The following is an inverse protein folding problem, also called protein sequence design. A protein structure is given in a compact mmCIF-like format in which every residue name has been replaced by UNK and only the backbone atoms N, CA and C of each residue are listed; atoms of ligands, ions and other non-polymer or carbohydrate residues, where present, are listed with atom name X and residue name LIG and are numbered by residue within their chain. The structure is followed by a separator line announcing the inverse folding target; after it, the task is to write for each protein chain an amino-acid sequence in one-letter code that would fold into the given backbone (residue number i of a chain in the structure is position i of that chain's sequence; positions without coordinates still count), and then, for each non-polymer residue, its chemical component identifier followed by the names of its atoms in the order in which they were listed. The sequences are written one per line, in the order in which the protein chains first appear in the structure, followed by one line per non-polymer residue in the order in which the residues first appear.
data_IF_068710499966
#
_entry.id   IF_068710499966
#
_cell.length_a   1.000
_cell.length_b   1.000
_cell.length_c   1.000
_cell.angle_alpha   90.00
_cell.angle_beta   90.00
_cell.angle_gamma   90.00
#
_symmetry.space_group_name_H-M   'P 1'
#
loop_
_entity.id
_entity.type
_entity.pdbx_description
1 polymer ?
#
# COMPACT_ATOMS: atom_id res chain seq x y z
N UNK A 1 -7.73 -5.19 34.64
CA UNK A 1 -7.71 -5.26 33.12
C UNK A 1 -8.64 -4.89 32.51
N UNK A 2 -8.75 -4.00 31.47
CA UNK A 2 -9.34 -3.38 30.27
C UNK A 2 -9.36 -4.18 29.78
N UNK A 3 -10.16 -5.26 28.95
CA UNK A 3 -10.06 -5.76 27.46
C UNK A 3 -10.22 -4.71 26.42
N UNK A 4 -9.30 -4.12 25.56
CA UNK A 4 -9.89 -3.56 24.27
C UNK A 4 -9.97 -4.54 23.06
N UNK A 5 -10.52 -4.39 21.92
CA UNK A 5 -10.87 -5.39 20.92
C UNK A 5 -10.71 -4.58 20.19
N UNK A 6 -9.89 -5.24 18.83
CA UNK A 6 -9.11 -4.11 17.70
C UNK A 6 -9.63 -4.88 16.40
N UNK A 7 -10.92 -4.25 15.69
CA UNK A 7 -11.26 -4.91 14.59
C UNK A 7 -10.19 -4.70 13.29
N UNK A 8 -9.28 -4.97 13.06
CA UNK A 8 -8.19 -4.79 11.24
C UNK A 8 -9.39 -5.23 10.14
N UNK A 9 -9.50 -4.46 9.32
CA UNK A 9 -10.37 -4.50 7.97
C UNK A 9 -9.32 -4.58 6.97
N UNK A 10 -8.50 -5.44 6.46
CA UNK A 10 -7.93 -5.18 5.21
C UNK A 10 -8.31 -5.46 3.75
N UNK A 11 -8.47 -4.67 3.03
CA UNK A 11 -8.46 -5.19 1.47
C UNK A 11 -8.10 -6.42 0.96
N UNK A 12 -9.09 -7.36 0.68
CA UNK A 12 -8.18 -8.60 -0.20
C UNK A 12 -6.96 -7.99 -1.09
N UNK A 13 -6.06 -9.28 -0.84
CA UNK A 13 -5.28 -9.18 -1.97
C UNK A 13 -3.81 -9.01 -0.74
N UNK A 14 -2.74 -8.09 -1.13
CA UNK A 14 -1.54 -7.94 -0.47
C UNK A 14 -1.60 -7.44 0.95
N UNK A 15 -2.97 -6.13 0.84
CA UNK A 15 -2.94 -5.43 2.50
C UNK A 15 -3.26 -7.24 3.35
N UNK A 16 -3.79 -7.76 3.11
CA UNK A 16 -4.89 -8.66 3.84
C UNK A 16 -3.08 -9.28 4.47
N UNK A 17 -2.23 -9.97 3.50
CA UNK A 17 -0.98 -10.79 3.30
C UNK A 17 0.12 -9.95 4.66
N UNK A 18 -0.04 -8.84 4.26
CA UNK A 18 0.62 -7.88 5.07
C UNK A 18 0.63 -7.63 6.55
N UNK A 19 -1.19 -7.28 6.82
CA UNK A 19 -1.39 -7.72 8.25
C UNK A 19 -1.50 -9.11 8.96
N UNK A 20 -1.74 -10.04 8.35
CA UNK A 20 -1.29 -11.32 8.94
C UNK A 20 -0.19 -11.36 9.30
N UNK A 21 0.89 -11.21 8.60
CA UNK A 21 2.64 -10.78 9.32
C UNK A 21 2.77 -10.41 10.12
N UNK A 22 1.79 -9.09 10.19
CA UNK A 22 2.27 -8.22 11.89
C UNK A 22 1.29 -7.85 12.73
N UNK A 23 -0.11 -8.98 12.80
CA UNK A 23 -0.78 -8.79 13.73
C UNK A 23 -0.60 -9.15 15.07
N UNK A 24 0.63 -10.38 15.00
CA UNK A 24 1.21 -10.85 16.46
C UNK A 24 2.01 -9.90 17.19
N UNK A 25 2.79 -9.12 16.26
CA UNK A 25 3.46 -8.14 16.78
C UNK A 25 2.56 -6.99 17.31
N UNK A 26 1.10 -6.48 17.15
CA UNK A 26 0.56 -5.19 17.00
C UNK A 26 0.23 -5.27 18.86
N UNK A 27 -0.53 -6.74 19.15
CA UNK A 27 -0.74 -6.51 20.29
C UNK A 27 0.49 -5.85 21.80
N UNK A 28 1.77 -6.51 21.49
CA UNK A 28 2.84 -6.05 22.03
C UNK A 28 3.01 -4.69 21.64
N UNK A 29 3.28 -3.99 20.69
CA UNK A 29 3.05 -2.71 20.37
C UNK A 29 2.44 -1.62 20.90
N UNK A 30 1.22 -2.38 20.83
CA UNK A 30 0.11 -1.76 21.45
C UNK A 30 0.22 -1.40 23.01
N UNK A 31 0.60 -2.37 23.98
CA UNK A 31 0.66 -2.23 25.08
C UNK A 31 1.50 -1.59 25.66
N UNK A 32 3.16 -1.59 24.84
CA UNK A 32 4.05 -0.51 24.58
C UNK A 32 3.42 0.85 24.96
N UNK A 33 3.30 1.36 23.77
CA UNK A 33 3.26 2.60 23.05
C UNK A 33 1.38 3.52 23.62
N UNK A 34 0.63 2.69 23.89
CA UNK A 34 -0.95 3.11 23.89
C UNK A 34 -1.26 3.38 25.46
N UNK A 35 -0.97 1.72 26.16
CA UNK A 35 -1.24 1.72 27.26
C UNK A 35 -0.98 -0.33 28.18
N UNK A 36 -0.09 -0.16 28.74
CA UNK A 36 0.35 -1.00 29.43
C UNK A 36 -0.91 -1.99 30.65
N UNK A 37 -1.58 -0.60 30.71
CA UNK A 37 -2.92 -1.11 31.73
C UNK A 37 -4.41 -2.38 31.19
N UNK A 38 -4.07 -1.92 29.48
CA UNK A 38 -5.07 -2.52 29.05
C UNK A 38 -4.67 -4.37 28.12
N UNK A 39 -5.38 -5.45 28.08
CA UNK A 39 -5.34 -6.32 27.38
C UNK A 39 -5.82 -6.05 25.58
N UNK A 40 -4.73 -6.03 24.89
CA UNK A 40 -5.12 -5.74 23.65
C UNK A 40 -5.36 -6.79 22.15
N UNK A 41 -6.34 -6.91 22.14
CA UNK A 41 -6.70 -8.50 21.07
C UNK A 41 -6.95 -7.85 19.72
N UNK A 42 -6.78 -8.38 18.69
CA UNK A 42 -6.64 -7.63 17.32
C UNK A 42 -7.32 -8.96 17.08
N UNK A 43 -8.36 -8.62 16.20
CA UNK A 43 -9.64 -9.38 15.17
C UNK A 43 -9.31 -8.90 13.37
N UNK A 44 -9.39 -10.03 12.28
CA UNK A 44 -9.39 -9.46 11.45
C UNK A 44 -10.65 -10.03 10.74
N UNK A 45 -10.68 -9.04 9.79
CA UNK A 45 -12.35 -9.30 8.92
C UNK A 45 -11.91 -9.02 7.60
N UNK A 46 -11.95 -9.45 6.22
CA UNK A 46 -11.83 -9.26 5.21
C UNK A 46 -12.73 -8.34 4.24
N UNK A 47 -12.55 -7.46 4.20
CA UNK A 47 -13.32 -6.78 3.53
C UNK A 47 -13.15 -5.80 2.27
N UNK A 48 -13.96 -5.79 0.92
CA UNK A 48 -13.65 -4.99 0.09
C UNK A 48 -14.36 -3.28 0.26
N UNK A 49 -13.34 -2.66 0.41
CA UNK A 49 -13.52 -0.84 0.54
C UNK A 49 -13.38 -0.40 -0.05
N UNK A 50 -13.90 0.56 -0.55
CA UNK A 50 -14.09 1.69 -1.38
C UNK A 50 -13.66 2.99 -0.65
N UNK A 51 -11.88 3.41 -1.36
CA UNK A 51 -11.37 4.74 -1.02
C UNK A 51 -11.60 5.55 -1.78
N UNK A 52 -12.79 5.79 -2.41
CA UNK A 52 -12.52 6.97 -3.32
C UNK A 52 -13.60 8.45 -2.40
N UNK A 53 -12.91 9.51 -2.35
CA UNK A 53 -13.37 10.39 -1.57
C UNK A 53 -15.01 10.71 -1.90
N UNK A 54 -15.29 10.30 -2.68
CA UNK A 54 -17.59 10.41 -3.22
C UNK A 54 -17.89 9.45 -2.00
N UNK A 55 -17.17 8.63 -1.63
CA UNK A 55 -18.10 7.55 -1.13
C UNK A 55 -17.59 7.06 0.39
N UNK A 56 -16.49 7.51 0.84
CA UNK A 56 -16.18 8.12 2.24
C UNK A 56 -17.41 7.47 3.48
N UNK A 57 -17.60 8.41 2.89
CA UNK A 57 -19.46 8.49 4.50
C UNK A 57 -19.87 6.49 4.24
N UNK A 58 -20.13 5.68 2.60
CA UNK A 58 -20.23 5.23 2.73
C UNK A 58 -19.47 3.72 3.51
N UNK A 59 -18.09 3.96 2.58
CA UNK A 59 -17.21 3.47 3.19
C UNK A 59 -17.05 3.33 5.14
N UNK A 60 -17.38 4.30 5.60
CA UNK A 60 -17.70 4.62 7.12
C UNK A 60 -18.85 4.32 7.63
N UNK A 61 -19.51 4.18 7.28
CA UNK A 61 -21.07 3.24 7.65
C UNK A 61 -20.58 1.96 7.33
N UNK A 62 -20.16 1.49 6.95
CA UNK A 62 -19.97 -0.14 6.10
C UNK A 62 -18.97 -0.26 7.73
N UNK A 63 -17.64 0.29 7.60
CA UNK A 63 -16.95 0.33 9.03
C UNK A 63 -17.54 0.12 10.41
N UNK A 64 -18.10 0.88 10.55
CA UNK A 64 -19.09 1.01 11.87
C UNK A 64 -19.77 -0.45 11.59
N UNK A 65 -21.04 -0.44 10.89
CA UNK A 65 -21.76 -1.63 10.89
C UNK A 65 -20.97 -3.37 10.86
N UNK A 66 -19.63 -3.05 10.72
CA UNK A 66 -18.41 -4.72 10.55
C UNK A 66 -18.54 -4.47 12.42
N UNK A 67 -17.81 -3.33 12.71
CA UNK A 67 -17.28 -2.73 14.19
C UNK A 67 -18.85 -3.22 15.06
N UNK A 68 -19.80 -2.90 14.72
CA UNK A 68 -20.89 -3.21 16.09
C UNK A 68 -21.47 -4.74 15.80
N UNK A 69 -21.11 -5.68 14.58
CA UNK A 69 -21.40 -6.75 14.94
C UNK A 69 -20.66 -7.50 15.30
N UNK A 70 -19.31 -7.12 15.40
CA UNK A 70 -18.37 -7.85 15.94
C UNK A 70 -17.57 -7.35 17.21
N UNK A 71 -18.54 -6.76 17.97
CA UNK A 71 -18.41 -5.71 19.05
C UNK A 71 -17.12 -5.99 19.63
N UNK A 72 -16.15 -4.66 18.21
CA UNK A 72 -15.32 -4.28 18.26
C UNK A 72 -15.28 -2.66 19.36
N UNK A 73 -14.17 -1.81 19.70
CA UNK A 73 -14.26 -1.03 20.46
C UNK A 73 -13.68 0.18 19.59
N UNK A 74 -12.26 -0.19 18.91
CA UNK A 74 -12.02 0.50 17.28
C UNK A 74 -11.94 -0.30 15.99
N UNK A 75 -11.88 0.26 14.88
CA UNK A 75 -11.65 -0.29 13.96
C UNK A 75 -10.39 0.33 13.05
N UNK A 76 -9.46 -0.05 12.35
CA UNK A 76 -8.59 0.46 11.60
C UNK A 76 -8.54 -0.60 10.00
N UNK A 77 -9.29 -0.02 8.96
CA UNK A 77 -9.02 -0.46 7.83
C UNK A 77 -8.00 -0.01 7.20
N UNK A 78 -7.18 -1.14 6.42
CA UNK A 78 -6.92 -1.08 5.11
C UNK A 78 -6.74 -1.34 3.60
N UNK A 79 -7.05 -0.28 2.94
CA UNK A 79 -7.43 -0.19 1.49
C UNK A 79 -6.23 -0.15 0.70
N UNK A 80 -6.65 -1.27 0.00
CA UNK A 80 -5.29 -0.94 -1.73
C UNK A 80 -5.87 0.29 -2.42
N UNK A 81 -6.62 0.43 -2.50
CA UNK A 81 -7.29 2.10 -3.28
C UNK A 81 -6.50 3.32 -2.83
N UNK A 82 -5.84 3.83 -3.69
CA UNK A 82 -5.35 5.28 -3.44
C UNK A 82 -6.56 6.25 -3.25
N UNK A 83 -6.30 6.81 -1.95
CA UNK A 83 -7.11 8.19 -1.76
C UNK A 83 -6.67 9.58 -1.98
N UNK A 84 -7.56 9.94 -2.37
CA UNK A 84 -7.15 12.05 -2.93
C UNK A 84 -7.61 12.96 -2.95
N UNK A 85 -7.27 14.21 -1.65
CA UNK A 85 -8.25 15.17 -1.29
C UNK A 85 -7.56 16.62 -2.19
N UNK A 86 -8.32 17.47 -2.88
CA UNK A 86 -7.53 18.29 -3.56
C UNK A 86 -6.59 17.86 -4.25
N UNK A 87 -6.61 17.07 -5.45
CA UNK A 87 -5.23 16.72 -5.73
C UNK A 87 -4.02 15.75 -4.83
N UNK A 88 -4.34 16.09 -3.44
CA UNK A 88 -3.51 15.72 -2.48
C UNK A 88 -3.26 14.34 -1.89
N UNK A 89 -2.13 13.41 -1.67
CA UNK A 89 -2.33 12.56 -1.23
C UNK A 89 -2.84 11.88 -0.04
N UNK A 90 -3.42 11.30 0.07
CA UNK A 90 -4.43 11.07 1.99
C UNK A 90 -3.49 9.85 2.04
N UNK A 91 -2.96 9.88 3.43
CA UNK A 91 -2.33 8.55 3.92
C UNK A 91 -3.61 7.78 4.37
N UNK A 92 -4.24 8.60 5.51
CA UNK A 92 -5.04 8.01 6.50
C UNK A 92 -6.15 9.05 6.82
N UNK A 93 -7.52 8.41 7.20
CA UNK A 93 -8.56 9.21 7.19
C UNK A 93 -9.37 8.68 8.72
N UNK A 94 -9.49 9.74 9.50
CA UNK A 94 -10.09 9.27 10.95
C UNK A 94 -11.43 9.88 11.39
N UNK A 95 -12.35 9.06 11.74
CA UNK A 95 -13.62 9.64 12.15
C UNK A 95 -13.83 9.13 13.36
N UNK A 96 -12.90 10.05 14.62
CA UNK A 96 -12.87 9.99 15.94
C UNK A 96 -14.19 9.28 16.56
N UNK A 97 -15.31 10.19 16.12
CA UNK A 97 -16.92 9.58 16.92
C UNK A 97 -17.19 8.41 17.18
N UNK A 98 -17.04 8.02 15.76
CA UNK A 98 -17.27 6.43 15.34
C UNK A 98 -16.12 5.44 15.77
N UNK A 99 -14.88 6.05 16.38
CA UNK A 99 -13.82 4.99 16.40
C UNK A 99 -13.60 4.34 15.50
N UNK A 100 -13.24 4.59 14.26
CA UNK A 100 -13.31 4.26 13.15
C UNK A 100 -11.92 4.85 12.49
N UNK A 101 -10.67 4.41 11.54
CA UNK A 101 -10.05 4.87 10.64
C UNK A 101 -9.89 3.82 9.57
N UNK A 102 -9.07 4.51 8.47
CA UNK A 102 -9.04 4.14 7.02
C UNK A 102 -7.30 4.64 6.60
N UNK A 103 -6.81 3.32 6.26
CA UNK A 103 -5.68 3.69 6.09
C UNK A 103 -5.59 3.03 4.45
N UNK A 104 -4.92 4.22 3.60
CA UNK A 104 -4.43 3.83 2.33
C UNK A 104 -2.64 3.12 2.27
N UNK A 105 -2.87 2.04 2.00
CA UNK A 105 -1.35 1.58 1.53
C UNK A 105 -0.76 1.55 0.26
N UNK A 106 -1.62 2.29 -0.94
CA UNK A 106 -0.47 2.68 -1.97
C UNK A 106 0.05 3.82 -1.32
N UNK A 107 -0.63 4.78 -0.38
CA UNK A 107 0.13 6.18 0.14
C UNK A 107 1.12 5.85 1.02
N UNK A 108 1.86 4.84 1.54
CA UNK A 108 2.77 4.52 2.49
C UNK A 108 4.16 4.29 0.96
N UNK A 109 3.87 4.12 0.50
CA UNK A 109 4.80 3.89 -0.85
C UNK A 109 5.33 2.51 -0.76
N UNK A 110 6.56 2.46 -1.37
CA UNK A 110 7.58 1.05 -1.41
C UNK A 110 7.91 0.09 -0.65
N UNK A 111 8.63 1.42 -0.11
CA UNK A 111 10.10 0.98 0.60
C UNK A 111 9.59 0.89 2.37
N UNK A 112 9.93 -0.59 2.55
CA UNK A 112 9.54 -0.52 4.41
C UNK A 112 8.14 0.17 5.02
N UNK A 113 7.43 -0.66 4.01
CA UNK A 113 6.36 -1.26 4.10
C UNK A 113 5.80 -1.43 5.59
N UNK A 114 5.79 -2.59 5.63
CA UNK A 114 5.63 -3.39 6.84
C UNK A 114 5.65 -2.51 8.07
N UNK A 115 6.95 -2.17 8.39
CA UNK A 115 7.31 -1.18 9.48
C UNK A 115 6.65 0.48 9.16
N UNK A 116 6.23 0.99 8.38
CA UNK A 116 5.49 2.11 8.56
C UNK A 116 3.82 1.56 8.64
N UNK A 117 3.50 0.06 8.00
CA UNK A 117 1.87 0.16 7.99
C UNK A 117 1.97 -0.30 9.86
N UNK A 118 2.64 -1.23 10.45
CA UNK A 118 2.69 -1.23 11.69
C UNK A 118 2.70 0.46 12.67
N UNK A 119 3.92 0.89 12.53
CA UNK A 119 3.74 2.28 13.16
C UNK A 119 2.02 3.04 12.43
N UNK A 120 2.03 2.71 11.52
CA UNK A 120 0.66 3.95 11.12
C UNK A 120 -0.29 3.26 12.13
N UNK A 121 -0.91 1.88 12.27
CA UNK A 121 -2.02 1.36 12.81
C UNK A 121 -1.75 1.86 14.00
N UNK A 122 -0.45 1.74 15.06
CA UNK A 122 -0.24 1.79 16.51
C UNK A 122 -0.84 3.24 16.35
N UNK A 123 -0.36 4.40 15.41
CA UNK A 123 -0.70 5.42 15.84
C UNK A 123 -2.14 6.00 16.03
N UNK A 124 -2.80 5.34 14.66
CA UNK A 124 -4.30 5.36 14.52
C UNK A 124 -4.97 5.17 15.85
N UNK A 125 -4.38 3.88 16.51
CA UNK A 125 -4.99 3.28 17.97
C UNK A 125 -4.96 4.03 18.84
N UNK A 126 -3.81 4.98 19.11
CA UNK A 126 -3.07 6.19 20.21
C UNK A 126 -3.90 6.92 19.95
N UNK A 127 -4.34 7.43 18.89
CA UNK A 127 -4.82 8.77 18.49
C UNK A 127 -6.72 8.98 18.78
N UNK A 128 -7.09 7.47 18.56
CA UNK A 128 -8.58 7.78 19.18
C UNK A 128 -8.90 6.37 20.21
N UNK A 129 -7.97 5.87 20.86
CA UNK A 129 -8.42 5.49 22.27
C UNK A 129 -7.86 7.11 23.38
N UNK A 130 -7.09 7.75 22.75
CA UNK A 130 -6.85 9.40 23.60
C UNK A 130 -8.03 10.30 23.44
N UNK A 131 -9.29 10.14 22.37
CA UNK A 131 -9.85 10.56 22.15
C UNK A 131 -10.96 10.61 22.71
N UNK A 132 -11.39 8.91 22.85
CA UNK A 132 -12.12 8.25 23.17
C UNK A 132 -12.29 8.19 25.18
N UNK A 133 -11.32 8.30 25.69
CA UNK A 133 -10.56 8.74 27.21
C UNK A 133 -10.72 10.50 27.17
N UNK A 134 -10.53 10.97 26.41
CA UNK A 134 -10.11 12.47 26.59
C UNK A 134 -11.93 13.22 25.94
N UNK A 135 -12.98 12.83 25.76
CA UNK A 135 -14.44 13.38 25.60
C UNK A 135 -14.21 15.28 25.92
N UNK A 136 -13.10 15.56 27.19
CA UNK A 136 -13.01 16.92 27.67
C UNK A 136 -12.00 17.80 27.47
N UNK A 137 -10.95 17.48 26.34
CA UNK A 137 -10.20 18.52 26.33
C UNK A 137 -9.29 18.55 24.70
N UNK A 138 -9.40 19.85 24.80
CA UNK A 138 -8.81 20.44 23.43
C UNK A 138 -7.45 19.77 22.76
N UNK A 139 -8.12 19.30 21.41
CA UNK A 139 -7.45 18.63 20.57
C UNK A 139 -5.88 19.05 19.83
N UNK A 140 -4.95 20.46 20.54
CA UNK A 140 -3.77 20.49 20.02
C UNK A 140 -2.59 20.29 20.13
N UNK A 141 -2.68 19.04 21.06
CA UNK A 141 -1.46 18.52 21.53
C UNK A 141 -0.91 16.79 20.95
N UNK A 142 -1.78 16.41 20.12
CA UNK A 142 -1.33 14.84 19.45
C UNK A 142 0.02 15.36 18.76
N UNK A 143 1.10 14.83 19.12
CA UNK A 143 2.31 14.74 18.38
C UNK A 143 2.11 14.15 16.88
N UNK A 144 2.05 15.12 15.67
CA UNK A 144 1.77 14.37 14.15
C UNK A 144 3.00 13.25 14.27
N UNK A 145 2.75 11.93 13.26
CA UNK A 145 3.41 10.70 13.12
C UNK A 145 4.70 11.26 11.95
N UNK A 146 5.80 11.16 12.17
CA UNK A 146 6.74 11.84 11.64
C UNK A 146 7.27 10.52 10.98
N UNK A 147 6.18 10.54 9.57
CA UNK A 147 6.15 9.34 8.67
C UNK A 147 6.56 10.68 7.63
N UNK A 148 7.90 11.54 7.12
CA UNK A 148 7.60 12.09 5.48
C UNK A 148 6.86 13.05 6.10
N UNK A 149 6.93 14.54 5.11
CA UNK A 149 6.08 15.32 5.18
C UNK A 149 4.59 15.47 5.11
N UNK A 150 4.25 15.04 6.50
CA UNK A 150 2.40 14.53 6.55
C UNK A 150 2.05 16.00 7.45
N UNK A 151 1.00 16.19 6.98
CA UNK A 151 0.51 17.17 7.56
C UNK A 151 -0.93 16.65 7.72
N UNK A 152 -1.35 17.34 8.68
CA UNK A 152 -3.21 16.91 9.15
C UNK A 152 -4.11 17.69 8.76
N UNK A 153 -5.19 17.39 8.03
CA UNK A 153 -5.51 18.60 7.97
C UNK A 153 -7.45 18.06 8.89
N UNK A 154 -7.68 19.16 9.39
CA UNK A 154 -8.93 19.31 9.67
C UNK A 154 -10.05 19.72 8.98
N UNK A 155 -11.30 19.37 8.95
CA UNK A 155 -12.61 19.37 7.93
C UNK A 155 -13.06 20.31 8.32
N UNK A 156 -13.25 21.74 7.45
CA UNK A 156 -13.77 22.83 7.09
C UNK A 156 -15.16 22.69 8.05
N UNK A 157 -15.46 22.97 9.35
CA UNK A 157 -17.46 23.40 9.82
C UNK A 157 -17.97 23.05 8.70
N UNK A 158 -18.91 22.00 8.77
CA UNK A 158 -20.10 21.42 8.12
C UNK A 158 -20.24 20.08 7.89
N UNK A 159 -19.24 19.48 7.71
CA UNK A 159 -19.41 17.50 7.13
C UNK A 159 -18.71 16.80 8.27
N UNK A 160 -18.99 16.03 8.99
CA UNK A 160 -18.43 14.95 9.58
C UNK A 160 -16.93 15.12 10.21
N UNK A 161 -17.23 14.59 11.71
CA UNK A 161 -15.49 14.61 12.25
C UNK A 161 -14.91 14.22 11.53
N UNK A 162 -14.27 13.91 10.37
CA UNK A 162 -13.13 13.29 9.73
C UNK A 162 -12.03 14.02 9.61
N UNK A 163 -10.88 13.58 10.16
CA UNK A 163 -9.64 13.98 10.02
C UNK A 163 -8.90 13.28 9.00
N UNK A 164 -7.68 14.20 8.44
CA UNK A 164 -7.21 13.59 7.65
C UNK A 164 -5.94 13.48 7.26
N UNK A 165 -4.84 12.98 7.22
CA UNK A 165 -3.35 12.77 7.30
C UNK A 165 -3.05 12.66 5.83
N UNK A 166 -2.38 13.92 5.22
CA UNK A 166 -2.28 14.44 3.61
C UNK A 166 -0.68 14.47 3.61
N UNK A 167 0.00 14.25 2.43
CA UNK A 167 1.20 14.51 1.73
C UNK A 167 1.34 15.86 2.24
N UNK A 168 2.04 16.61 2.17
CA UNK A 168 2.37 18.01 2.17
C UNK A 168 3.15 18.33 0.54
N UNK A 169 3.71 17.36 0.16
CA UNK A 169 4.61 17.61 -1.39
C UNK A 169 3.63 16.77 -2.25
N UNK A 170 3.35 17.63 -3.44
CA UNK A 170 2.77 17.54 -4.28
C UNK A 170 3.70 16.04 -5.41
N UNK A 171 4.64 16.66 -5.82
CA UNK A 171 5.48 15.71 -6.35
C UNK A 171 5.87 14.37 -5.53
N UNK A 172 6.36 14.58 -4.76
CA UNK A 172 6.41 13.37 -3.56
C UNK A 172 5.82 12.42 -3.39
N UNK A 173 4.61 13.12 -3.12
CA UNK A 173 2.92 12.44 -2.95
C UNK A 173 3.02 11.57 -3.94
N UNK A 174 2.77 12.05 -5.36
CA UNK A 174 2.50 11.61 -6.25
C UNK A 174 3.30 10.38 -6.39
N UNK A 175 4.64 10.62 -6.53
CA UNK A 175 5.58 9.89 -7.02
C UNK A 175 5.54 8.58 -5.70
N UNK A 176 5.28 8.78 -4.69
CA UNK A 176 5.35 7.45 -3.66
C UNK A 176 4.12 6.69 -4.11
N UNK A 177 3.00 7.41 -4.23
CA UNK A 177 1.81 6.72 -4.46
C UNK A 177 1.49 5.92 -5.78
N UNK A 178 2.53 6.56 -6.89
CA UNK A 178 2.78 5.28 -8.27
C UNK A 178 3.34 4.23 -7.89
N UNK A 179 4.52 4.78 -6.72
CA UNK A 179 5.48 3.47 -6.47
C UNK A 179 4.73 2.36 -5.60
N UNK A 180 3.59 2.69 -4.48
CA UNK A 180 3.23 2.28 -4.13
C UNK A 180 2.05 0.85 -5.07
N UNK A 181 1.36 1.71 -5.43
CA UNK A 181 0.26 0.97 -6.31
C UNK A 181 0.80 0.16 -7.34
N UNK A 182 2.04 0.48 -8.37
CA UNK A 182 3.28 -0.46 -8.35
C UNK A 182 3.23 -1.84 -7.66
N UNK A 183 4.12 -1.55 -6.62
CA UNK A 183 4.03 -2.50 -5.52
C UNK A 183 2.41 -3.42 -5.27
N UNK A 184 1.70 -3.15 -5.13
CA UNK A 184 0.25 -3.55 -4.61
C UNK A 184 -0.01 -4.04 -5.57
N UNK A 185 -0.13 -3.51 -6.98
CA UNK A 185 -0.30 -4.65 -8.24
C UNK A 185 0.04 -5.77 -8.57
N UNK A 186 1.81 -5.88 -7.72
CA UNK A 186 2.17 -6.80 -8.26
C UNK A 186 2.89 -7.05 -9.48
N UNK A 187 2.93 -6.83 -10.38
CA UNK A 187 2.85 -6.95 -12.16
C UNK A 187 4.08 -7.90 -12.81
N UNK A 188 4.87 -8.12 -11.59
CA UNK A 188 5.94 -9.45 -12.50
C UNK A 188 5.39 -10.66 -11.92
N UNK A 189 4.25 -10.44 -11.42
CA UNK A 189 3.46 -12.11 -11.51
C UNK A 189 2.81 -12.48 -12.81
N UNK A 190 2.09 -11.68 -13.53
CA UNK A 190 1.75 -11.61 -14.93
C UNK A 190 2.80 -11.67 -15.32
N UNK A 191 4.23 -11.30 -15.41
CA UNK A 191 4.94 -11.73 -16.37
C UNK A 191 5.50 -13.38 -16.27
N UNK A 192 5.69 -13.76 -14.96
CA UNK A 192 5.71 -15.39 -15.04
C UNK A 192 4.53 -15.60 -15.61
N UNK A 193 3.63 -15.76 -15.13
CA UNK A 193 2.49 -16.36 -15.82
C UNK A 193 2.08 -16.33 -17.31
N UNK A 194 2.77 -14.87 -18.04
CA UNK A 194 2.98 -15.28 -19.31
C UNK A 194 3.90 -15.61 -19.99
N UNK A 195 5.07 -16.39 -19.10
CA UNK A 195 6.13 -17.09 -19.55
C UNK A 195 6.38 -17.46 -20.89
N UNK A 196 5.60 -18.02 -21.42
CA UNK A 196 5.16 -18.68 -22.47
C UNK A 196 5.00 -18.07 -23.52
N UNK A 197 4.22 -16.93 -23.33
CA UNK A 197 3.80 -16.21 -24.54
C UNK A 197 5.20 -14.57 -24.87
N UNK A 198 5.81 -14.64 -23.74
CA UNK A 198 6.66 -14.11 -23.99
C UNK A 198 7.89 -14.45 -24.59
N UNK A 199 8.01 -15.94 -24.37
CA UNK A 199 9.52 -16.79 -24.71
C UNK A 199 8.93 -16.88 -26.31
N UNK A 200 7.46 -17.13 -27.11
CA UNK A 200 7.19 -17.27 -28.04
C UNK A 200 7.96 -15.71 -29.16
N UNK A 201 7.05 -14.89 -28.35
CA UNK A 201 7.10 -13.85 -28.78
C UNK A 201 8.70 -13.38 -29.49
N UNK A 202 9.62 -13.69 -28.44
CA UNK A 202 10.92 -13.46 -28.30
C UNK A 202 11.44 -14.38 -29.38
N UNK A 203 11.09 -15.45 -29.30
CA UNK A 203 11.70 -16.85 -30.47
C UNK A 203 11.36 -16.34 -31.62
N UNK A 204 9.47 -15.42 -31.94
CA UNK A 204 9.24 -15.38 -32.88
C UNK A 204 10.06 -13.86 -33.93
N UNK A 205 10.36 -13.03 -33.20
CA UNK A 205 10.80 -12.06 -33.08
C UNK A 205 12.52 -11.91 -33.49
N UNK A 206 13.24 -12.98 -32.86
CA UNK A 206 14.65 -13.47 -33.29
C UNK A 206 14.65 -14.13 -34.35
N UNK A 207 13.48 -14.92 -34.66
CA UNK A 207 13.59 -15.42 -36.10
C UNK A 207 13.39 -14.59 -37.06
N UNK A 208 12.38 -13.83 -37.15
CA UNK A 208 11.96 -12.87 -37.99
C UNK A 208 13.56 -11.89 -38.09
N UNK A 209 14.19 -11.59 -37.22
CA UNK A 209 15.69 -10.26 -37.35
C UNK A 209 16.38 -11.40 -37.92
N UNK A 210 16.78 -12.59 -37.98
CA UNK A 210 17.92 -13.51 -38.17
C UNK A 210 17.34 -13.46 -39.68
N UNK A 211 16.40 -14.03 -39.84
CA UNK A 211 16.14 -14.58 -41.67
C UNK A 211 15.62 -13.79 -42.41
N UNK A 212 15.34 -12.52 -42.28
CA UNK A 212 14.72 -11.83 -42.72
C UNK A 212 16.14 -10.30 -43.69
N UNK A 213 16.87 -9.95 -43.31
CA UNK A 213 18.09 -9.41 -43.47
C UNK A 213 19.54 -9.43 -43.10
N UNK A 214 19.98 -10.89 -42.50
CA UNK A 214 21.05 -11.01 -42.11
C UNK A 214 22.04 -10.48 -43.52
N UNK A 215 21.87 -10.88 -44.96
CA UNK A 215 22.14 -10.27 -45.74
C UNK A 215 22.48 -8.86 -46.45
N UNK A 216 21.20 -8.33 -46.03
CA UNK A 216 21.49 -6.71 -45.97
C UNK A 216 22.04 -6.08 -45.03
N UNK A 217 22.47 -6.69 -44.30
CA UNK A 217 22.94 -6.35 -42.75
C UNK A 217 24.52 -6.21 -43.10
N UNK A 218 25.28 -7.18 -43.85
CA UNK A 218 25.99 -7.55 -44.17
C UNK A 218 26.71 -6.83 -45.19
N UNK A 219 25.97 -6.06 -46.19
CA UNK A 219 26.33 -4.89 -46.71
C UNK A 219 26.97 -3.65 -46.99
N UNK A 220 25.66 -3.22 -45.50
CA UNK A 220 25.58 -2.22 -45.29
C UNK A 220 26.17 -1.30 -44.18
N UNK A 221 26.70 -2.47 -42.71
CA UNK A 221 27.54 -2.25 -41.67
C UNK A 221 28.89 -2.82 -42.03
N UNK A 222 29.65 -1.77 -41.28
CA UNK A 222 31.11 -2.00 -41.14
C UNK A 222 31.61 -3.63 -40.11
N UNK A 223 32.48 -3.84 -40.29
CA UNK A 223 33.02 -5.32 -39.82
C UNK A 223 32.72 -5.18 -38.39
N UNK A 224 32.96 -4.10 -37.28
CA UNK A 224 33.51 -3.64 -35.94
C UNK A 224 31.67 -3.54 -35.03
N UNK A 225 30.68 -3.24 -36.06
CA UNK A 225 29.77 -3.07 -35.60
C UNK A 225 28.43 -4.04 -35.90
N UNK A 226 28.84 -5.17 -36.74
CA UNK A 226 28.28 -6.52 -36.69
C UNK A 226 29.07 -7.52 -35.41
N UNK A 227 30.15 -7.41 -34.75
CA UNK A 227 30.94 -7.99 -33.60
C UNK A 227 30.48 -7.49 -33.01
N UNK A 228 30.18 -5.71 -32.63
CA UNK A 228 29.22 -5.43 -30.95
C UNK A 228 28.45 -6.31 -31.04
N UNK A 229 27.40 -6.10 -32.23
CA UNK A 229 25.64 -6.45 -32.25
C UNK A 229 25.73 -8.21 -32.06
N UNK A 230 26.67 -9.06 -32.74
CA UNK A 230 26.18 -10.12 -32.43
C UNK A 230 27.05 -10.37 -30.72
N UNK A 231 27.83 -9.84 -30.05
CA UNK A 231 28.47 -9.74 -29.15
C UNK A 231 27.02 -9.13 -27.55
N UNK A 232 26.07 -8.21 -28.35
CA UNK A 232 24.87 -7.81 -27.10
C UNK A 232 24.33 -8.87 -27.41
N UNK A 233 23.97 -9.12 -29.29
CA UNK A 233 22.68 -10.42 -28.61
C UNK A 233 22.76 -11.48 -28.39
N UNK A 234 24.44 -12.26 -28.22
CA UNK A 234 24.70 -13.31 -27.23
C UNK A 234 24.50 -13.24 -25.71
N UNK A 235 24.98 -12.12 -25.37
CA UNK A 235 24.97 -11.60 -23.79
C UNK A 235 23.06 -11.31 -23.89
N UNK A 236 22.15 -11.01 -24.48
CA UNK A 236 20.72 -10.50 -24.16
C UNK A 236 20.23 -11.95 -24.44
N UNK A 237 21.00 -13.03 -24.63
CA UNK A 237 20.47 -14.39 -25.47
C UNK A 237 20.47 -15.57 -23.92
N UNK A 238 22.00 -14.95 -23.06
CA UNK A 238 22.41 -15.63 -21.50
C UNK A 238 21.60 -14.74 -21.14
N UNK A 239 21.16 -13.94 -20.69
CA UNK A 239 20.15 -13.07 -19.81
C UNK A 239 19.11 -13.73 -19.74
N UNK A 240 18.48 -13.48 -21.02
CA UNK A 240 16.81 -14.55 -21.21
C UNK A 240 16.96 -15.93 -20.82
N UNK A 241 18.13 -16.84 -21.24
CA UNK A 241 18.05 -18.20 -20.64
C UNK A 241 18.25 -18.16 -19.54
N UNK A 242 19.37 -17.27 -18.28
CA UNK A 242 18.94 -17.44 -17.09
C UNK A 242 17.82 -16.74 -16.62
N UNK A 243 17.39 -16.03 -16.40
CA UNK A 243 15.61 -15.79 -16.50
C UNK A 243 14.74 -16.91 -16.56
N UNK A 244 15.03 -17.80 -17.80
CA UNK A 244 14.66 -18.51 -18.37
C UNK A 244 14.23 -19.60 -17.27
N UNK A 245 15.48 -19.98 -17.02
CA UNK A 245 15.89 -21.68 -16.80
C UNK A 245 16.33 -21.22 -15.22
N UNK A 246 16.18 -20.30 -14.45
CA UNK A 246 16.45 -20.31 -12.69
C UNK A 246 14.83 -20.20 -12.11
N UNK A 247 14.25 -21.33 -12.01
CA UNK A 247 13.15 -20.78 -10.90
C UNK A 247 13.51 -20.94 -9.75
N UNK A 248 13.69 -19.16 -8.86
CA UNK A 248 14.11 -19.25 -8.02
C UNK A 248 12.97 -19.55 -6.74
#
# INVERSE_FOLDING_TARGET
MTAIKVGLIPAPGLPKKLLDNIIDDLSELAAENISSDCQWTFEMEVSVLTSSSEYINETVHNMVAIKERNDWDFVVAVSDLPSLSHRQVVISEFNSPKSVSLLSLPSLGFFFIKTKLKRMIIHHLEYLYKFDKNTSKTSDDLSTPKVGQTRLETPIKGSDSTQRYIINSYILGWLKLLLGMTYINEPWTIITNFKTLVSLAFATGTYIAIFSNPWQLSIDYQPWRLILLTFFSIIFFICVLKLAVWPG
#
